data_IF_213637619489
#
_entry.id   IF_213637619489
#
_cell.length_a   1.000
_cell.length_b   1.000
_cell.length_c   1.000
_cell.angle_alpha   90.00
_cell.angle_beta   90.00
_cell.angle_gamma   90.00
#
_symmetry.space_group_name_H-M   'P 1'
#
loop_
_entity.id
_entity.type
_entity.pdbx_description
1 polymer ?
#
# COMPACT_ATOMS: atom_id res chain seq x y z
N UNK A 1 9.13 -12.00 -8.14
CA UNK A 1 9.36 -11.78 -9.51
C UNK A 1 10.37 -10.49 -8.68
N UNK A 2 11.51 -10.23 -8.98
CA UNK A 2 12.10 -8.87 -8.66
C UNK A 2 11.65 -7.90 -9.75
N UNK A 3 11.31 -6.79 -9.27
CA UNK A 3 10.84 -5.56 -10.41
C UNK A 3 12.06 -4.29 -10.01
N UNK A 4 12.58 -4.02 -11.01
CA UNK A 4 13.61 -2.71 -11.38
C UNK A 4 12.03 -2.04 -11.59
N UNK A 5 12.76 -0.86 -10.61
CA UNK A 5 12.35 0.84 -11.34
C UNK A 5 13.67 1.32 -12.08
N UNK A 6 13.18 1.61 -13.43
CA UNK A 6 13.86 2.63 -14.83
C UNK A 6 14.09 4.16 -14.14
N UNK A 7 15.05 4.64 -13.46
CA UNK A 7 14.94 6.12 -13.43
C UNK A 7 15.43 7.09 -14.98
N UNK A 8 14.74 7.35 -15.13
CA UNK A 8 15.00 8.13 -16.47
C UNK A 8 15.81 9.76 -16.62
N UNK A 9 17.25 9.57 -16.88
CA UNK A 9 17.19 10.77 -16.71
C UNK A 9 17.79 11.24 -17.98
N UNK A 10 17.48 12.12 -18.72
CA UNK A 10 17.80 12.73 -20.69
C UNK A 10 19.00 12.64 -20.98
N UNK A 11 20.09 11.77 -20.36
CA UNK A 11 21.38 11.39 -20.99
C UNK A 11 21.56 10.20 -20.45
N UNK A 12 21.35 9.30 -19.13
CA UNK A 12 21.52 7.98 -18.83
C UNK A 12 20.37 7.52 -18.50
N UNK A 13 20.33 6.22 -18.26
CA UNK A 13 19.25 5.08 -17.62
C UNK A 13 20.32 4.38 -16.48
N UNK A 14 19.67 4.59 -15.97
CA UNK A 14 20.35 3.89 -14.35
C UNK A 14 19.78 3.30 -13.51
N UNK A 15 20.17 1.57 -13.91
CA UNK A 15 19.16 0.59 -12.99
C UNK A 15 19.49 0.02 -11.80
N UNK A 16 18.99 0.76 -10.51
CA UNK A 16 18.89 0.71 -9.37
C UNK A 16 17.93 -0.49 -9.19
N UNK A 17 18.88 -1.39 -8.00
CA UNK A 17 17.96 -2.09 -7.71
C UNK A 17 16.77 -2.03 -6.67
N UNK A 18 16.31 -2.26 -6.55
CA UNK A 18 14.99 -2.05 -5.61
C UNK A 18 14.74 -3.46 -4.53
N UNK A 19 15.33 -3.42 -3.46
CA UNK A 19 14.85 -3.99 -2.85
C UNK A 19 13.54 -4.58 -2.39
N UNK A 20 12.89 -6.03 -2.49
CA UNK A 20 11.79 -6.32 -2.14
C UNK A 20 10.85 -6.37 -1.07
N UNK A 21 9.95 -5.24 -1.30
CA UNK A 21 9.28 -4.93 0.44
C UNK A 21 8.37 -6.06 0.77
N UNK A 22 8.03 -5.92 1.61
CA UNK A 22 6.73 -6.80 2.51
C UNK A 22 5.55 -5.18 2.52
N UNK A 23 5.39 -4.63 1.25
CA UNK A 23 4.41 -3.84 1.66
C UNK A 23 2.86 -3.44 1.89
N UNK A 24 2.87 -2.17 2.43
CA UNK A 24 1.41 -2.61 2.60
C UNK A 24 0.52 -2.13 1.34
N UNK A 25 -0.57 -2.81 1.34
CA UNK A 25 -1.50 -2.86 0.18
C UNK A 25 -2.31 -1.87 -0.39
N UNK A 26 -2.44 -0.67 0.56
CA UNK A 26 -3.13 0.45 0.12
C UNK A 26 -2.25 1.35 -0.41
N UNK A 27 -0.56 1.59 -0.51
CA UNK A 27 0.05 1.92 -1.56
C UNK A 27 0.62 1.95 -2.11
N UNK A 28 0.19 0.24 -2.87
CA UNK A 28 -0.05 -0.36 -4.18
C UNK A 28 -1.07 0.36 -5.12
N UNK A 29 -2.38 0.32 -4.35
CA UNK A 29 -3.85 0.36 -4.93
C UNK A 29 -3.44 1.72 -5.29
N UNK A 30 -3.12 2.90 -4.69
CA UNK A 30 -2.73 4.28 -5.12
C UNK A 30 -1.71 4.21 -5.99
N UNK A 31 -0.95 3.68 -6.48
CA UNK A 31 0.58 3.74 -7.29
C UNK A 31 1.18 4.81 -6.49
N UNK A 32 1.91 4.36 -5.80
CA UNK A 32 2.58 5.49 -4.28
C UNK A 32 3.71 5.21 -4.03
N UNK A 33 4.05 3.39 -4.24
CA UNK A 33 5.43 2.68 -4.06
C UNK A 33 6.46 3.07 -4.43
N UNK A 34 6.55 3.81 -6.09
CA UNK A 34 7.87 3.92 -6.48
C UNK A 34 7.96 5.34 -6.01
N UNK A 35 7.37 6.47 -5.33
CA UNK A 35 7.55 7.73 -5.02
C UNK A 35 7.97 7.10 -3.14
N UNK A 36 7.27 6.47 -3.06
CA UNK A 36 7.53 6.02 -1.10
C UNK A 36 9.32 5.66 -1.69
N UNK A 37 9.40 4.34 -2.59
CA UNK A 37 10.89 3.75 -3.04
C UNK A 37 12.07 5.19 -2.94
N UNK A 38 11.92 6.15 -4.03
CA UNK A 38 12.75 7.24 -4.26
C UNK A 38 12.83 8.23 -3.28
N UNK A 39 11.74 8.31 -2.26
CA UNK A 39 12.00 9.35 -1.37
C UNK A 39 12.91 9.05 -0.46
N UNK A 40 12.87 7.62 0.27
CA UNK A 40 13.28 7.12 1.04
C UNK A 40 14.71 6.78 0.58
N UNK A 41 15.09 6.71 -0.79
CA UNK A 41 16.52 6.64 -1.23
C UNK A 41 16.85 8.14 -1.22
N UNK A 42 16.28 9.22 -1.53
CA UNK A 42 16.83 10.46 -2.14
C UNK A 42 16.71 10.92 -0.13
N UNK A 43 16.78 10.97 0.72
CA UNK A 43 16.58 10.78 2.26
C UNK A 43 17.31 10.55 2.95
N UNK A 44 17.99 9.33 2.18
CA UNK A 44 19.57 8.70 2.63
C UNK A 44 20.62 9.68 2.38
N UNK A 45 20.43 9.44 0.71
CA UNK A 45 21.61 10.52 -0.28
C UNK A 45 21.74 11.69 0.41
N UNK A 46 20.89 12.44 0.88
CA UNK A 46 21.10 13.63 1.88
C UNK A 46 21.03 13.77 3.66
N UNK A 47 21.05 12.61 3.60
CA UNK A 47 21.32 12.32 5.28
C UNK A 47 20.66 12.82 6.54
N UNK A 48 19.44 12.94 5.78
CA UNK A 48 18.42 13.26 6.48
C UNK A 48 17.52 12.53 7.55
N UNK A 49 17.07 13.04 9.03
CA UNK A 49 17.09 12.18 10.18
C UNK A 49 16.15 11.03 10.37
N UNK A 50 15.36 11.23 8.85
CA UNK A 50 13.88 10.06 9.28
C UNK A 50 14.51 8.93 8.35
N UNK A 51 15.90 9.06 7.15
CA UNK A 51 16.32 8.12 6.20
C UNK A 51 16.11 6.63 6.54
N UNK A 52 15.80 6.28 7.81
CA UNK A 52 15.52 4.83 8.03
C UNK A 52 14.46 4.69 8.83
N UNK A 53 13.77 5.54 8.59
CA UNK A 53 12.17 5.03 9.36
C UNK A 53 10.95 5.26 8.45
N UNK A 54 11.18 5.01 7.00
CA UNK A 54 10.42 4.74 5.76
C UNK A 54 9.38 3.72 6.43
N UNK A 55 10.39 2.25 6.48
CA UNK A 55 9.82 1.34 5.93
C UNK A 55 9.22 0.41 7.34
N UNK A 56 9.40 0.93 8.48
CA UNK A 56 8.28 1.02 9.72
C UNK A 56 7.48 2.11 10.05
N UNK A 57 7.24 2.93 9.08
CA UNK A 57 5.88 3.70 9.22
C UNK A 57 4.43 3.59 8.04
N UNK A 58 4.80 3.02 6.89
CA UNK A 58 4.35 2.63 5.98
C UNK A 58 2.98 2.75 6.02
N UNK A 59 2.56 2.38 7.14
CA UNK A 59 1.28 2.18 7.40
C UNK A 59 0.24 3.43 8.22
N UNK A 60 1.38 4.55 8.31
CA UNK A 60 1.02 5.61 9.09
C UNK A 60 1.34 6.83 7.19
N UNK A 61 0.07 7.03 7.27
CA UNK A 61 -0.12 7.88 6.52
C UNK A 61 0.24 9.39 6.93
N UNK A 62 0.10 9.94 8.01
CA UNK A 62 0.44 11.26 8.53
C UNK A 62 1.70 11.22 8.72
N UNK A 63 2.67 10.17 8.98
CA UNK A 63 4.13 10.22 9.18
C UNK A 63 4.53 10.20 7.28
N UNK A 64 4.19 9.54 6.57
CA UNK A 64 4.54 9.51 5.19
C UNK A 64 4.44 11.07 4.26
N UNK A 65 3.31 11.50 4.93
CA UNK A 65 2.60 13.06 4.54
C UNK A 65 4.23 13.83 4.82
N UNK A 66 4.46 13.89 6.29
CA UNK A 66 5.24 15.00 6.71
C UNK A 66 6.46 14.50 6.25
N UNK A 67 7.10 12.73 6.17
CA UNK A 67 8.23 12.86 5.20
C UNK A 67 8.31 13.08 4.01
N UNK A 68 7.55 13.04 3.36
CA UNK A 68 7.43 13.30 1.83
C UNK A 68 7.55 14.84 1.82
N UNK A 69 7.02 15.42 2.83
CA UNK A 69 7.03 17.17 2.13
C UNK A 69 8.45 17.56 2.92
N UNK A 70 8.47 16.98 3.77
CA UNK A 70 10.38 17.45 4.49
C UNK A 70 11.43 16.88 3.48
N UNK A 71 11.70 15.76 3.10
CA UNK A 71 12.43 15.00 1.85
C UNK A 71 12.49 16.55 0.65
N UNK A 72 10.93 16.61 0.39
CA UNK A 72 10.99 16.92 -0.95
C UNK A 72 11.77 18.48 -0.51
N UNK A 73 10.90 19.62 0.40
CA UNK A 73 11.71 20.36 0.75
C UNK A 73 13.28 20.87 0.96
N UNK A 74 13.82 19.66 0.48
CA UNK A 74 15.20 19.56 1.03
C UNK A 74 16.19 19.31 -0.38
N UNK A 75 15.53 18.78 -1.04
CA UNK A 75 15.99 18.23 -2.56
C UNK A 75 16.32 19.45 -3.49
N UNK A 76 17.47 18.95 -4.14
CA UNK A 76 18.31 20.01 -4.60
C UNK A 76 16.77 20.39 -6.39
N UNK A 77 17.57 21.07 -7.28
CA UNK A 77 16.12 21.29 -8.47
C UNK A 77 16.01 20.14 -9.18
N UNK A 78 17.32 19.28 -9.39
CA UNK A 78 17.40 18.69 -10.32
C UNK A 78 16.82 16.76 -9.66
N UNK A 79 16.90 16.56 -8.26
CA UNK A 79 15.88 15.62 -7.79
C UNK A 79 14.74 15.63 -7.49
N UNK A 80 14.80 17.43 -7.48
CA UNK A 80 13.12 17.64 -7.36
C UNK A 80 12.41 17.46 -8.65
N UNK A 81 13.00 17.82 -9.99
CA UNK A 81 12.38 17.85 -11.47
C UNK A 81 12.26 16.36 -11.48
N UNK A 82 13.05 15.05 -10.73
CA UNK A 82 13.01 13.77 -10.67
C UNK A 82 11.55 13.41 -10.56
N UNK A 83 11.23 13.84 -8.97
CA UNK A 83 10.20 13.07 -8.42
C UNK A 83 9.05 13.91 -8.82
N UNK A 84 9.17 15.20 -8.86
CA UNK A 84 8.09 15.93 -9.57
C UNK A 84 6.37 15.50 -9.85
N UNK A 85 6.64 14.69 -10.80
CA UNK A 85 5.53 14.09 -11.41
C UNK A 85 4.47 13.09 -10.63
N UNK A 86 5.42 12.50 -9.69
CA UNK A 86 4.82 11.43 -8.73
C UNK A 86 5.00 11.86 -7.53
N UNK A 87 5.33 13.44 -6.87
CA UNK A 87 4.97 13.90 -5.97
C UNK A 87 3.99 14.68 -6.32
N UNK A 88 3.54 15.58 -7.20
CA UNK A 88 2.33 16.11 -7.77
C UNK A 88 1.00 14.93 -7.16
N UNK A 89 0.78 13.29 -7.75
CA UNK A 89 0.57 12.67 -7.40
C UNK A 89 0.05 12.73 -6.31
N UNK A 90 0.91 12.48 -5.61
CA UNK A 90 0.98 12.30 -3.73
C UNK A 90 0.25 13.24 -3.38
N UNK A 91 0.43 14.44 -3.66
CA UNK A 91 -0.43 15.79 -3.27
C UNK A 91 -1.87 16.00 -3.25
N UNK A 92 -1.85 15.20 -4.69
CA UNK A 92 -3.61 15.41 -5.04
C UNK A 92 -4.08 14.12 -4.30
N UNK A 93 -3.72 13.01 -3.97
CA UNK A 93 -4.11 11.90 -3.37
C UNK A 93 -4.71 12.60 -1.73
N UNK A 94 -3.11 13.02 -1.29
CA UNK A 94 -3.95 13.46 0.45
C UNK A 94 -4.54 14.49 0.27
N UNK A 95 -4.60 15.18 -0.96
CA UNK A 95 -5.98 16.57 -0.55
C UNK A 95 -7.16 15.64 -1.22
N UNK A 96 -7.54 14.45 -1.71
CA UNK A 96 -8.83 14.04 -2.54
C UNK A 96 -9.04 13.02 -1.96
N UNK A 97 -8.05 12.16 -1.20
CA UNK A 97 -8.63 10.68 -0.34
C UNK A 97 -8.49 10.89 0.85
N UNK A 98 -9.50 10.17 1.43
CA UNK A 98 -9.30 9.76 2.77
C UNK A 98 -8.55 8.43 2.89
N UNK A 99 -6.97 9.21 3.36
CA UNK A 99 -5.75 8.01 3.31
C UNK A 99 -6.40 7.00 4.48
N UNK A 100 -6.65 7.20 5.48
CA UNK A 100 -7.28 6.99 7.06
C UNK A 100 -8.43 5.31 6.13
N UNK A 101 -8.90 6.18 5.24
CA UNK A 101 -9.96 4.84 4.51
C UNK A 101 -9.19 4.02 3.68
N UNK A 102 -8.38 4.60 3.20
CA UNK A 102 -7.43 3.99 2.11
C UNK A 102 -6.69 2.64 2.61
N UNK A 103 -5.80 3.36 3.55
CA UNK A 103 -5.10 1.93 4.51
C UNK A 103 -6.17 1.10 5.11
N UNK A 104 -7.53 1.30 5.64
CA UNK A 104 -8.67 0.77 5.86
C UNK A 104 -9.36 -0.15 4.97
N UNK A 105 -8.66 -0.07 3.88
CA UNK A 105 -9.69 -0.49 2.43
C UNK A 105 -9.68 -1.61 2.54
N UNK A 106 -10.23 -2.59 3.30
CA UNK A 106 -10.34 -4.12 3.01
C UNK A 106 -10.90 -4.46 1.76
N UNK A 107 -10.71 -6.12 1.26
CA UNK A 107 -11.42 -6.60 0.33
C UNK A 107 -12.87 -7.22 1.27
N UNK A 108 -14.02 -6.88 0.16
CA UNK A 108 -15.51 -7.02 0.57
C UNK A 108 -15.17 -8.30 -0.07
N UNK A 109 -15.75 -9.23 1.24
CA UNK A 109 -16.38 -10.54 0.48
C UNK A 109 -17.48 -10.89 1.12
N UNK A 110 -18.01 -11.99 0.16
CA UNK A 110 -19.16 -12.51 0.50
C UNK A 110 -18.72 -13.84 1.22
N UNK A 111 -19.25 -14.49 2.56
CA UNK A 111 -18.60 -15.55 2.92
C UNK A 111 -19.89 -15.81 3.53
N UNK A 112 -19.56 -17.42 4.05
CA UNK A 112 -20.61 -18.18 4.52
C UNK A 112 -20.28 -18.40 6.13
N UNK A 113 -21.30 -18.53 6.73
CA UNK A 113 -20.85 -18.57 8.46
C UNK A 113 -21.13 -20.33 8.58
N UNK A 114 -19.66 -20.38 9.46
CA UNK A 114 -19.58 -21.86 9.39
C UNK A 114 -19.80 -21.82 11.42
N UNK A 115 -20.55 -23.35 11.77
CA UNK A 115 -20.69 -23.38 13.15
C UNK A 115 -20.28 -25.13 13.41
N UNK A 116 -20.05 -25.23 14.39
CA UNK A 116 -19.88 -26.78 15.33
C UNK A 116 -18.86 -27.72 14.49
N UNK A 117 -17.18 -27.20 14.05
CA UNK A 117 -16.58 -28.02 13.49
C UNK A 117 -16.47 -27.97 12.15
N UNK A 118 -17.00 -26.55 11.27
CA UNK A 118 -16.68 -26.15 10.31
C UNK A 118 -18.30 -26.45 9.29
N UNK A 119 -19.00 -26.63 9.70
CA UNK A 119 -20.68 -26.82 9.15
C UNK A 119 -20.94 -25.46 8.62
N UNK A 120 -21.40 -25.09 7.32
CA UNK A 120 -22.53 -23.91 7.35
C UNK A 120 -23.47 -24.02 7.70
N UNK A 121 -23.63 -23.13 8.27
CA UNK A 121 -25.17 -22.42 8.61
C UNK A 121 -26.16 -22.39 7.87
N UNK A 122 -27.28 -23.21 8.10
CA UNK A 122 -28.38 -23.15 7.22
C UNK A 122 -29.62 -22.35 7.97
N UNK A 123 -30.34 -21.94 7.38
CA UNK A 123 -31.59 -21.44 7.99
C UNK A 123 -32.92 -20.96 6.57
N UNK A 124 -33.95 -21.79 7.35
CA UNK A 124 -34.70 -21.89 5.92
C UNK A 124 -34.30 -23.11 4.51
N UNK A 125 -33.40 -23.97 4.44
CA UNK A 125 -32.96 -24.54 3.48
C UNK A 125 -31.68 -23.89 2.59
N UNK A 126 -31.60 -22.38 3.08
CA UNK A 126 -30.69 -21.09 2.21
C UNK A 126 -29.22 -21.56 3.53
N UNK A 127 -28.24 -21.46 3.08
CA UNK A 127 -26.77 -21.35 3.68
C UNK A 127 -26.68 -19.51 4.10
N UNK A 128 -26.72 -19.24 5.39
CA UNK A 128 -26.06 -17.92 5.77
C UNK A 128 -24.87 -17.25 5.21
N UNK A 129 -25.34 -16.12 4.92
CA UNK A 129 -24.12 -15.39 4.35
C UNK A 129 -24.02 -13.96 4.61
N UNK A 130 -22.53 -13.26 5.02
CA UNK A 130 -22.33 -12.36 5.29
C UNK A 130 -21.27 -11.34 4.93
N UNK A 131 -21.25 -10.15 4.55
CA UNK A 131 -20.10 -9.46 3.67
C UNK A 131 -19.00 -9.37 5.23
N UNK A 132 -17.97 -9.50 4.78
CA UNK A 132 -16.46 -9.11 4.99
C UNK A 132 -16.17 -8.15 4.99
N UNK A 133 -15.29 -7.24 5.61
CA UNK A 133 -14.11 -6.43 4.61
C UNK A 133 -12.30 -7.48 5.17
N UNK A 134 -11.90 -7.53 4.54
CA UNK A 134 -10.77 -8.36 4.51
C UNK A 134 -9.32 -7.60 4.55
N UNK A 135 -8.42 -7.39 4.97
CA UNK A 135 -7.39 -6.76 5.14
C UNK A 135 -6.28 -7.40 4.23
N UNK A 136 -5.61 -6.81 3.63
CA UNK A 136 -4.92 -7.94 2.68
C UNK A 136 -3.73 -7.17 1.53
N UNK A 137 -2.62 -7.61 1.10
CA UNK A 137 -2.41 -6.42 -0.05
C UNK A 137 -2.23 -7.36 -1.41
N UNK A 138 -3.14 -8.64 -1.19
CA UNK A 138 -4.09 -8.95 -2.41
C UNK A 138 -5.15 -9.51 -1.86
N UNK A 139 -5.92 -9.87 -2.93
CA UNK A 139 -7.08 -10.46 -2.82
C UNK A 139 -6.67 -11.77 -2.12
N UNK A 140 -5.74 -12.47 -2.67
CA UNK A 140 -5.34 -13.86 -1.73
C UNK A 140 -4.76 -13.39 -0.32
N UNK A 141 -3.95 -12.75 -0.04
CA UNK A 141 -3.38 -12.23 1.41
C UNK A 141 -4.70 -11.67 2.06
N UNK A 142 -5.64 -11.59 1.58
CA UNK A 142 -7.06 -10.99 2.25
C UNK A 142 -8.02 -12.52 2.54
N UNK A 143 -7.88 -12.76 1.36
CA UNK A 143 -8.67 -14.79 2.04
C UNK A 143 -8.18 -15.26 3.15
N UNK A 144 -6.40 -15.12 2.86
CA UNK A 144 -5.71 -15.64 4.12
C UNK A 144 -5.94 -15.21 5.46
N UNK A 145 -6.27 -14.44 5.48
CA UNK A 145 -6.52 -13.73 7.17
C UNK A 145 -8.19 -13.82 7.24
N UNK A 146 -8.72 -14.82 6.97
CA UNK A 146 -10.40 -15.29 7.13
C UNK A 146 -10.11 -16.32 8.53
N UNK A 147 -10.55 -16.18 8.88
CA UNK A 147 -10.63 -17.02 10.27
C UNK A 147 -11.49 -17.75 9.91
N UNK A 148 -11.44 -18.89 10.87
CA UNK A 148 -11.91 -20.17 10.68
C UNK A 148 -13.30 -20.68 10.86
N UNK A 149 -14.22 -19.54 11.49
CA UNK A 149 -15.70 -19.54 11.62
C UNK A 149 -16.26 -18.79 10.15
N UNK A 150 -15.83 -18.31 9.22
CA UNK A 150 -15.71 -18.38 7.79
C UNK A 150 -15.42 -19.92 6.59
N UNK A 151 -15.81 -19.41 6.01
CA UNK A 151 -16.12 -19.67 4.25
C UNK A 151 -16.12 -18.99 3.20
N UNK A 152 -14.92 -18.53 2.72
CA UNK A 152 -14.92 -17.71 1.49
C UNK A 152 -15.94 -17.87 0.13
N UNK A 153 -16.91 -17.34 -0.03
CA UNK A 153 -17.41 -17.49 -1.49
C UNK A 153 -17.42 -17.22 -2.70
N UNK A 154 -17.08 -15.54 -2.38
CA UNK A 154 -16.78 -14.63 -3.73
C UNK A 154 -16.49 -12.97 -3.08
N UNK A 155 -15.54 -12.77 -4.19
CA UNK A 155 -15.31 -11.26 -3.94
C UNK A 155 -16.47 -10.46 -4.45
N UNK A 156 -16.89 -9.23 -3.51
CA UNK A 156 -17.97 -8.07 -4.01
C UNK A 156 -17.27 -7.28 -4.82
#
# INVERSE_FOLDING_TARGET
MNRSIYIYNSTEVTEKEVVQWSTPSWLRRIGMMDLVAAMEMLSGEYDLPWADQWRRNLDDPGWLDRAMLNTFGRLDDADKELVRPLYEDWLWYFANLDLGAAVGLGYVAEVALLWGGGQRVVDDGQVQTVLVSLGGASREDAKSSLTSEYEFLRWV
#
